data_IF_405202015004
#
_entry.id   IF_405202015004
#
_cell.length_a   1.000
_cell.length_b   1.000
_cell.length_c   1.000
_cell.angle_alpha   90.00
_cell.angle_beta   90.00
_cell.angle_gamma   90.00
#
_symmetry.space_group_name_H-M   'P 1'
#
loop_
_entity.id
_entity.type
_entity.pdbx_description
1 polymer ?
#
# COMPACT_ATOMS: atom_id res chain seq x y z
N UNK A 1 -6.45 49.17 19.89
CA UNK A 1 -6.75 48.32 20.40
C UNK A 1 -8.24 47.88 19.25
N UNK A 2 -8.28 46.47 19.00
CA UNK A 2 -9.05 46.59 17.81
C UNK A 2 -10.64 47.09 18.13
N UNK A 3 -11.60 47.67 17.04
CA UNK A 3 -13.08 48.12 16.94
C UNK A 3 -13.66 46.76 17.07
N UNK A 4 -14.81 46.60 17.95
CA UNK A 4 -15.92 45.27 17.63
C UNK A 4 -16.07 44.59 16.23
N UNK A 5 -15.88 46.09 15.06
CA UNK A 5 -16.33 45.78 13.94
C UNK A 5 -15.15 44.69 12.94
N UNK A 6 -13.87 44.82 13.50
CA UNK A 6 -12.58 44.42 13.36
C UNK A 6 -12.84 43.05 13.88
N UNK A 7 -13.40 42.96 14.79
CA UNK A 7 -13.30 41.38 16.00
C UNK A 7 -14.48 40.53 14.96
N UNK A 8 -15.48 41.10 14.83
CA UNK A 8 -16.61 40.74 13.79
C UNK A 8 -16.12 40.45 12.79
N UNK A 9 -15.51 41.17 11.86
CA UNK A 9 -14.99 40.37 10.31
C UNK A 9 -13.63 39.53 10.77
N UNK A 10 -12.85 39.47 11.83
CA UNK A 10 -11.93 38.40 11.81
C UNK A 10 -12.64 37.26 12.20
N UNK A 11 -13.63 37.08 13.11
CA UNK A 11 -14.53 36.16 13.34
C UNK A 11 -15.11 35.45 12.05
N UNK A 12 -15.66 36.29 11.39
CA UNK A 12 -15.86 35.91 10.38
C UNK A 12 -15.06 35.14 9.25
N UNK A 13 -14.02 35.83 8.88
CA UNK A 13 -12.88 35.07 8.23
C UNK A 13 -12.33 33.87 8.61
N UNK A 14 -12.68 33.30 10.00
CA UNK A 14 -11.49 32.45 10.51
C UNK A 14 -13.35 31.25 10.35
N UNK A 15 -14.29 31.70 10.49
CA UNK A 15 -15.56 30.51 10.29
C UNK A 15 -15.32 30.41 8.73
N UNK A 16 -15.26 31.38 7.56
CA UNK A 16 -15.19 30.93 6.48
C UNK A 16 -14.15 29.85 6.27
N UNK A 17 -12.81 30.19 7.06
CA UNK A 17 -11.73 29.07 6.25
C UNK A 17 -12.10 27.57 7.24
N UNK A 18 -12.55 27.61 8.54
CA UNK A 18 -12.99 26.68 9.22
C UNK A 18 -14.08 25.68 8.48
N UNK A 19 -14.66 26.46 7.86
CA UNK A 19 -15.90 25.60 7.35
C UNK A 19 -15.19 25.01 5.36
N UNK A 20 -14.19 25.51 5.06
CA UNK A 20 -13.57 24.98 4.18
C UNK A 20 -12.51 23.93 4.10
N UNK A 21 -11.87 23.93 5.00
CA UNK A 21 -10.34 22.95 5.93
C UNK A 21 -10.88 21.60 5.78
N UNK A 22 -11.78 21.35 5.84
CA UNK A 22 -11.95 19.97 6.24
C UNK A 22 -12.90 19.51 4.66
N UNK A 23 -12.20 19.92 3.09
CA UNK A 23 -13.05 19.24 2.40
C UNK A 23 -12.53 17.84 1.88
N UNK A 24 -13.65 16.60 2.64
CA UNK A 24 -12.98 15.51 2.49
C UNK A 24 -12.63 14.50 0.92
N UNK A 25 -12.74 15.42 0.16
CA UNK A 25 -12.76 15.29 -1.20
C UNK A 25 -10.80 14.83 -1.82
N UNK A 26 -10.05 15.18 -1.08
CA UNK A 26 -8.58 15.01 -1.51
C UNK A 26 -7.98 13.99 -0.86
N UNK A 27 -8.07 13.82 0.04
CA UNK A 27 -7.21 12.79 1.05
C UNK A 27 -8.19 11.61 1.18
N UNK A 28 -9.54 10.97 0.66
CA UNK A 28 -9.65 9.68 0.43
C UNK A 28 -9.27 9.17 -0.73
N UNK A 29 -7.94 8.55 -0.89
CA UNK A 29 -8.07 7.19 -1.95
C UNK A 29 -8.83 6.34 -1.32
N UNK A 30 -9.43 5.34 -2.55
CA UNK A 30 -10.03 4.34 -2.19
C UNK A 30 -8.98 3.11 -1.42
N UNK A 31 -9.26 2.45 -0.22
CA UNK A 31 -8.35 1.82 0.22
C UNK A 31 -7.97 0.41 -1.04
N UNK A 32 -7.25 -0.31 -0.90
CA UNK A 32 -6.59 -1.21 -2.29
C UNK A 32 -7.65 -2.23 -1.92
N UNK A 33 -8.12 -3.08 -2.64
CA UNK A 33 -9.30 -4.01 -2.96
C UNK A 33 -8.83 -4.78 -4.03
N UNK A 34 -7.52 -4.83 -4.69
CA UNK A 34 -7.06 -5.87 -5.14
C UNK A 34 -6.72 -6.85 -4.36
N UNK A 35 -6.14 -8.19 -5.22
CA UNK A 35 -5.61 -9.18 -4.41
C UNK A 35 -4.54 -9.96 -5.13
N UNK A 36 -3.28 -10.69 -5.21
CA UNK A 36 -2.37 -11.27 -5.70
C UNK A 36 -2.50 -12.50 -4.55
N UNK A 37 -2.42 -13.52 -5.27
CA UNK A 37 -1.87 -15.15 -4.98
C UNK A 37 -1.46 -15.68 -5.97
N UNK A 38 -0.72 -17.01 -5.00
CA UNK A 38 0.14 -17.37 -5.77
C UNK A 38 0.63 -19.15 -4.66
N UNK A 39 1.84 -19.17 -5.81
CA UNK A 39 2.46 -20.37 -4.96
C UNK A 39 4.03 -20.53 -5.27
N UNK A 40 5.32 -19.95 -5.06
CA UNK A 40 6.28 -20.20 -4.77
C UNK A 40 6.70 -22.08 -4.85
N UNK A 41 6.88 -22.71 -5.69
CA UNK A 41 7.10 -23.81 -6.36
C UNK A 41 8.84 -24.21 -6.64
N UNK A 42 8.78 -25.71 -6.40
CA UNK A 42 9.70 -26.31 -6.68
C UNK A 42 9.68 -26.39 -8.14
N UNK A 43 10.77 -26.24 -9.73
CA UNK A 43 10.92 -26.22 -10.44
C UNK A 43 10.63 -27.99 -11.34
N UNK A 44 10.91 -28.54 -10.70
CA UNK A 44 10.71 -30.22 -11.35
C UNK A 44 9.88 -30.79 -10.69
N UNK A 45 9.51 -30.58 -9.19
CA UNK A 45 8.94 -31.39 -8.78
C UNK A 45 7.12 -30.61 -8.88
N UNK A 46 7.33 -29.34 -8.89
CA UNK A 46 5.69 -28.67 -8.48
C UNK A 46 5.39 -28.28 -7.13
N UNK A 47 6.29 -29.21 -6.26
CA UNK A 47 5.45 -28.60 -5.09
C UNK A 47 5.97 -27.42 -4.48
N UNK A 48 5.06 -26.70 -3.42
CA UNK A 48 5.43 -25.82 -2.60
C UNK A 48 6.75 -25.65 -2.05
N UNK A 49 7.33 -24.95 -2.03
CA UNK A 49 9.00 -24.72 -1.73
C UNK A 49 8.35 -24.33 0.13
N UNK A 50 9.00 -25.25 0.64
CA UNK A 50 9.04 -24.98 2.22
C UNK A 50 9.71 -23.83 3.56
N UNK A 51 9.55 -23.01 3.77
CA UNK A 51 10.19 -21.79 4.29
C UNK A 51 9.05 -21.71 5.16
N UNK A 52 10.69 -20.45 6.00
CA UNK A 52 9.61 -20.19 7.70
C UNK A 52 8.53 -19.05 7.04
N UNK A 53 7.46 -19.27 7.95
CA UNK A 53 6.40 -18.19 8.16
C UNK A 53 7.15 -16.94 8.78
N UNK A 54 6.88 -15.41 7.88
CA UNK A 54 7.70 -14.36 8.05
C UNK A 54 8.74 -13.94 7.71
N UNK A 55 9.19 -13.11 8.25
CA UNK A 55 10.45 -12.00 7.98
C UNK A 55 11.90 -12.72 7.19
N UNK A 56 12.15 -14.16 7.46
CA UNK A 56 13.34 -14.95 7.37
C UNK A 56 13.14 -15.86 6.12
N UNK A 57 12.03 -15.47 5.84
CA UNK A 57 11.65 -17.20 5.03
C UNK A 57 11.15 -16.40 3.56
N UNK A 58 10.96 -17.58 3.02
CA UNK A 58 10.45 -16.90 1.40
C UNK A 58 9.72 -15.45 1.12
N UNK A 59 9.94 -13.86 0.03
CA UNK A 59 9.57 -13.02 0.12
C UNK A 59 8.62 -12.96 -1.19
N UNK A 60 7.51 -12.20 -1.30
CA UNK A 60 7.47 -11.61 -2.56
C UNK A 60 7.31 -10.15 -2.71
N UNK A 61 8.31 -9.89 -3.56
CA UNK A 61 8.65 -8.55 -4.16
C UNK A 61 7.99 -8.10 -5.05
N UNK A 62 6.76 -6.60 -4.59
CA UNK A 62 6.02 -5.78 -6.02
C UNK A 62 6.95 -4.49 -6.01
N UNK A 63 7.43 -4.23 -7.17
CA UNK A 63 7.64 -2.84 -7.70
C UNK A 63 6.06 -2.28 -8.24
N UNK A 64 5.91 -1.12 -7.98
CA UNK A 64 4.83 -0.31 -8.96
C UNK A 64 4.87 0.50 -9.79
N UNK A 65 4.81 0.03 -11.27
CA UNK A 65 5.61 0.53 -12.40
C UNK A 65 4.34 1.54 -12.78
N UNK A 66 3.29 2.06 -11.97
CA UNK A 66 2.09 2.74 -12.69
C UNK A 66 2.36 4.24 -12.32
N UNK A 67 3.29 4.11 -11.22
CA UNK A 67 3.64 5.84 -10.64
C UNK A 67 4.95 6.08 -11.09
N UNK A 68 5.70 5.11 -11.04
CA UNK A 68 7.14 5.32 -11.05
C UNK A 68 8.18 4.54 -11.74
N UNK A 69 9.27 4.77 -12.52
CA UNK A 69 10.34 3.96 -12.81
C UNK A 69 11.00 3.38 -11.71
N UNK A 70 11.25 4.02 -10.82
CA UNK A 70 12.24 3.61 -9.87
C UNK A 70 11.27 3.42 -8.41
N UNK A 71 10.30 2.71 -8.13
CA UNK A 71 9.38 2.72 -6.78
C UNK A 71 9.67 2.26 -5.41
N UNK A 72 9.52 2.15 -5.03
CA UNK A 72 9.84 1.77 -3.53
C UNK A 72 9.21 0.38 -3.38
N UNK A 73 9.77 -0.49 -3.02
CA UNK A 73 9.83 -2.34 -3.18
C UNK A 73 8.43 -2.17 -1.96
N UNK A 74 7.53 -3.00 -2.34
CA UNK A 74 6.59 -3.82 -1.32
C UNK A 74 6.96 -4.78 -0.93
N UNK A 75 7.15 -5.70 0.11
CA UNK A 75 7.07 -7.08 0.75
C UNK A 75 6.13 -7.60 1.17
N UNK A 76 5.85 -8.70 1.04
CA UNK A 76 4.57 -9.69 2.17
C UNK A 76 5.72 -11.11 1.62
N UNK A 77 5.34 -12.23 3.14
CA UNK A 77 5.55 -13.49 2.68
C UNK A 77 5.23 -14.70 2.56
N UNK A 78 5.45 -15.68 1.84
CA UNK A 78 4.40 -16.40 1.89
C UNK A 78 4.14 -17.43 3.18
N UNK A 79 3.56 -18.17 3.28
CA UNK A 79 3.32 -19.31 4.02
C UNK A 79 4.26 -20.37 4.42
N UNK A 80 3.97 -21.35 5.13
CA UNK A 80 5.23 -22.20 5.33
C UNK A 80 5.27 -23.15 4.26
N UNK A 81 3.93 -23.62 3.17
CA UNK A 81 4.28 -24.45 2.19
C UNK A 81 3.95 -23.65 1.01
N UNK A 82 4.82 -22.95 0.90
CA UNK A 82 5.33 -21.60 -0.19
C UNK A 82 3.91 -20.69 -0.85
N UNK A 83 2.78 -20.98 -0.29
CA UNK A 83 1.54 -19.90 -0.96
C UNK A 83 1.70 -18.90 -0.10
N UNK A 84 0.83 -17.64 -1.16
CA UNK A 84 0.56 -16.57 -0.73
C UNK A 84 -0.59 -15.71 -0.96
N UNK A 85 -0.98 -15.14 -0.43
CA UNK A 85 -2.38 -14.75 -0.57
C UNK A 85 -2.42 -13.03 -0.11
N UNK A 86 -2.86 -11.82 -0.42
CA UNK A 86 -2.23 -10.84 -0.28
C UNK A 86 -3.76 -9.73 -0.57
N UNK A 87 -5.07 -9.65 -0.34
CA UNK A 87 -6.14 -9.19 -0.24
C UNK A 87 -6.37 -7.33 -0.15
N UNK A 88 -4.49 -6.99 -0.03
CA UNK A 88 -4.97 -5.46 0.44
C UNK A 88 -4.04 -4.73 -0.90
N UNK A 89 -3.97 -5.03 -2.37
CA UNK A 89 -3.13 -4.45 -3.63
C UNK A 89 -3.94 -3.39 -3.92
N UNK A 90 -3.24 -2.12 -4.22
CA UNK A 90 -3.61 -1.22 -4.92
C UNK A 90 -3.80 -1.60 -6.68
N UNK A 91 -4.51 -1.50 -7.73
CA UNK A 91 -4.90 -1.51 -8.60
C UNK A 91 -3.87 -0.62 -9.38
N UNK A 92 -2.78 -2.06 -10.24
CA UNK A 92 -2.18 -1.17 -10.77
C UNK A 92 -1.05 -2.15 -11.56
N UNK A 93 -0.04 -2.13 -12.61
CA UNK A 93 0.77 -2.71 -12.91
C UNK A 93 2.25 -2.27 -11.89
N UNK A 94 2.30 -3.81 -11.98
CA UNK A 94 3.32 -4.51 -10.98
C UNK A 94 4.65 -5.12 -12.03
N UNK A 95 5.70 -5.48 -11.47
CA UNK A 95 6.78 -6.02 -11.78
C UNK A 95 6.54 -6.70 -10.28
N UNK A 96 6.70 -8.13 -10.21
CA UNK A 96 6.70 -9.36 -9.21
C UNK A 96 7.90 -9.91 -9.21
N UNK A 97 8.41 -10.01 -8.45
CA UNK A 97 9.75 -11.36 -8.01
C UNK A 97 9.80 -11.91 -6.64
N UNK A 98 10.07 -13.05 -6.33
CA UNK A 98 10.23 -13.75 -5.41
C UNK A 98 11.63 -14.17 -5.08
N UNK A 99 12.03 -13.97 -3.70
CA UNK A 99 13.29 -13.54 -3.01
C UNK A 99 13.19 -14.99 -1.46
N UNK A 100 14.26 -16.05 -1.34
CA UNK A 100 14.40 -16.65 -1.00
C UNK A 100 15.59 -17.83 -0.60
N UNK A 101 15.38 -19.27 -0.54
CA UNK A 101 16.59 -20.13 -0.15
C UNK A 101 16.56 -20.92 -1.82
N UNK A 102 16.40 -20.23 -3.02
CA UNK A 102 16.33 -20.23 -4.13
C UNK A 102 17.06 -19.45 -4.95
N UNK A 103 17.51 -20.55 -6.09
CA UNK A 103 18.63 -19.76 -7.18
C UNK A 103 17.45 -19.14 -8.53
#
# INVERSE_FOLDING_TARGET
MMTMKKLIYAGLFLAMFAAVSCSKKYDNYPEPEETINGSVTDSETGAGIQTEAGGNGTRVRMDELSYSDSPTPYYFYSMQDGKFNNTKIFKGRYRVSVEGPFV
#
